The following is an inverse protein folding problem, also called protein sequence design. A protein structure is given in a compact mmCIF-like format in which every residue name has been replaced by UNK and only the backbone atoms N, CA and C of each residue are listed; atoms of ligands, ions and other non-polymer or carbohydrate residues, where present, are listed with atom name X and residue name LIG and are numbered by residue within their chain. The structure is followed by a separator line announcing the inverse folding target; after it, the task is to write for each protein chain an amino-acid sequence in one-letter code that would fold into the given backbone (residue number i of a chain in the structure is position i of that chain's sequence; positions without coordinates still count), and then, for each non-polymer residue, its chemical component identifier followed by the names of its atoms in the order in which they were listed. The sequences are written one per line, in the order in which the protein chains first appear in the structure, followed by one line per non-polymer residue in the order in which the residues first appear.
data_IF_400892785474
#
_entry.id   IF_400892785474
#
_cell.length_a   1.000
_cell.length_b   1.000
_cell.length_c   1.000
_cell.angle_alpha   90.00
_cell.angle_beta   90.00
_cell.angle_gamma   90.00
#
_symmetry.space_group_name_H-M   'P 1'
#
loop_
_entity.id
_entity.type
_entity.pdbx_description
1 polymer ?
#
# COMPACT_ATOMS: atom_id res chain seq x y z
N UNK A 1 -9.17 -41.34 -20.51
CA UNK A 1 -9.89 -40.38 -21.30
C UNK A 1 -8.96 -38.92 -20.73
N UNK A 2 -7.90 -38.96 -21.31
CA UNK A 2 -7.12 -37.75 -21.42
C UNK A 2 -7.77 -36.33 -22.11
N UNK A 3 -8.29 -35.48 -21.27
CA UNK A 3 -9.05 -34.30 -22.01
C UNK A 3 -7.54 -33.56 -22.50
N UNK A 4 -7.30 -33.55 -23.69
CA UNK A 4 -6.43 -32.89 -24.96
C UNK A 4 -6.89 -31.24 -25.27
N UNK A 5 -6.79 -30.16 -24.62
CA UNK A 5 -6.84 -28.98 -24.70
C UNK A 5 -5.79 -28.40 -25.76
N UNK A 6 -6.86 -27.92 -26.85
CA UNK A 6 -6.10 -27.47 -28.25
C UNK A 6 -5.56 -25.98 -27.94
N UNK A 7 -4.43 -26.11 -28.40
CA UNK A 7 -3.25 -24.78 -27.92
C UNK A 7 -4.11 -23.60 -28.20
N UNK A 8 -5.25 -23.32 -28.95
CA UNK A 8 -5.98 -22.54 -28.73
C UNK A 8 -6.88 -21.91 -27.68
N UNK A 9 -7.42 -23.36 -27.18
CA UNK A 9 -8.09 -23.04 -25.88
C UNK A 9 -7.22 -22.98 -24.63
N UNK A 10 -5.74 -23.03 -24.96
CA UNK A 10 -5.00 -22.96 -23.83
C UNK A 10 -4.81 -21.86 -23.66
N UNK A 11 -4.32 -21.24 -25.01
CA UNK A 11 -3.94 -19.74 -25.27
C UNK A 11 -5.31 -18.91 -24.48
N UNK A 12 -6.19 -18.94 -24.79
CA UNK A 12 -7.23 -18.46 -24.23
C UNK A 12 -7.24 -18.16 -23.06
N UNK A 13 -7.77 -19.39 -22.47
CA UNK A 13 -7.67 -19.70 -21.02
C UNK A 13 -6.27 -18.54 -20.57
N UNK A 14 -4.93 -18.80 -20.76
CA UNK A 14 -3.85 -18.31 -20.76
C UNK A 14 -4.00 -16.43 -20.46
N UNK A 15 -5.05 -15.81 -21.60
CA UNK A 15 -5.35 -14.73 -21.97
C UNK A 15 -6.45 -14.45 -20.67
N UNK A 16 -7.41 -14.96 -20.41
CA UNK A 16 -8.60 -15.26 -19.74
C UNK A 16 -7.95 -14.64 -18.20
N UNK A 17 -6.97 -15.54 -17.15
CA UNK A 17 -6.56 -15.71 -16.15
C UNK A 17 -5.42 -14.41 -15.90
N UNK A 18 -4.49 -14.19 -17.23
CA UNK A 18 -3.76 -12.92 -17.10
C UNK A 18 -4.56 -11.87 -16.50
N UNK A 19 -5.83 -11.80 -17.61
CA UNK A 19 -6.71 -10.38 -16.87
C UNK A 19 -7.06 -10.78 -15.81
N UNK A 20 -7.52 -11.39 -15.40
CA UNK A 20 -8.29 -12.05 -13.82
C UNK A 20 -7.34 -11.41 -12.78
N UNK A 21 -6.13 -11.74 -13.11
CA UNK A 21 -5.04 -11.68 -12.31
C UNK A 21 -4.34 -10.38 -12.07
N UNK A 22 -4.36 -9.92 -13.36
CA UNK A 22 -4.26 -8.24 -13.58
C UNK A 22 -5.25 -7.31 -12.95
N UNK A 23 -6.54 -8.01 -13.29
CA UNK A 23 -7.91 -6.80 -12.69
C UNK A 23 -8.54 -7.02 -10.98
N UNK A 24 -7.36 -8.33 -10.36
CA UNK A 24 -7.61 -8.64 -8.84
C UNK A 24 -6.17 -7.58 -8.46
N UNK A 25 -5.27 -7.48 -9.00
CA UNK A 25 -4.25 -6.61 -8.37
C UNK A 25 -4.91 -5.62 -8.83
N UNK A 26 -5.08 -4.66 -9.53
CA UNK A 26 -5.86 -3.67 -9.94
C UNK A 26 -6.79 -3.09 -8.73
N UNK A 27 -8.21 -4.37 -8.86
CA UNK A 27 -8.77 -3.98 -7.56
C UNK A 27 -8.48 -3.71 -6.42
N UNK A 28 -6.56 -4.38 -6.21
CA UNK A 28 -6.36 -4.39 -4.91
C UNK A 28 -5.73 -3.39 -4.46
N UNK A 29 -5.17 -2.66 -5.04
CA UNK A 29 -4.38 -1.22 -5.60
C UNK A 29 -5.18 -0.37 -5.36
N UNK A 30 -6.57 -0.47 -6.01
CA UNK A 30 -7.24 0.98 -6.30
C UNK A 30 -8.13 0.88 -5.02
N UNK A 31 -8.37 0.05 -4.57
CA UNK A 31 -9.27 -0.32 -3.09
C UNK A 31 -8.27 0.10 -1.99
N UNK A 32 -6.87 0.41 -2.35
CA UNK A 32 -5.95 0.44 -1.25
C UNK A 32 -5.44 1.78 -1.62
N UNK A 33 -5.94 2.94 -1.88
CA UNK A 33 -5.66 3.90 -2.58
C UNK A 33 -4.39 4.51 -3.12
N UNK A 34 -4.07 3.57 -4.31
CA UNK A 34 -3.38 4.46 -4.76
C UNK A 34 -3.22 5.80 -5.26
N UNK A 35 -1.77 7.20 -5.28
CA UNK A 35 -1.05 6.04 -4.76
C UNK A 35 -0.66 8.00 -4.20
N UNK A 36 -1.33 8.07 -3.12
CA UNK A 36 -0.49 9.31 -2.44
C UNK A 36 1.05 8.80 -1.55
N UNK A 37 1.66 9.61 -2.14
CA UNK A 37 3.18 9.28 -1.63
C UNK A 37 3.40 9.33 0.25
N UNK A 38 2.44 9.97 0.37
CA UNK A 38 1.78 10.51 1.94
C UNK A 38 0.95 9.24 2.58
N UNK A 39 1.23 8.90 3.75
CA UNK A 39 0.33 8.04 4.41
C UNK A 39 -0.69 9.16 5.54
N UNK A 40 -1.67 8.50 5.64
CA UNK A 40 -2.63 9.58 6.69
C UNK A 40 -1.92 8.87 8.11
N UNK A 41 -2.53 9.46 9.14
CA UNK A 41 -2.33 8.28 10.63
C UNK A 41 -2.51 7.60 10.58
N UNK A 42 -3.77 6.68 10.41
CA UNK A 42 -4.26 5.34 10.50
C UNK A 42 -2.84 4.39 9.35
N UNK A 43 -2.81 5.16 8.06
CA UNK A 43 -1.90 4.14 7.51
C UNK A 43 -0.44 4.17 7.61
N UNK A 44 0.10 5.68 8.66
CA UNK A 44 1.53 5.75 9.52
C UNK A 44 1.74 4.12 10.70
N UNK A 45 0.46 4.18 11.15
CA UNK A 45 0.38 3.40 12.77
C UNK A 45 0.34 2.60 11.89
N UNK A 46 0.03 1.40 10.65
CA UNK A 46 -0.18 0.28 9.97
C UNK A 46 0.89 0.41 9.73
N UNK A 47 1.49 1.06 8.63
CA UNK A 47 3.51 0.89 8.05
C UNK A 47 4.06 0.97 8.96
N UNK A 48 4.26 1.38 10.47
CA UNK A 48 5.06 1.07 11.24
C UNK A 48 5.27 0.17 12.67
N UNK A 49 3.72 -0.46 12.86
CA UNK A 49 3.66 -1.38 13.74
C UNK A 49 2.97 -0.97 14.64
N UNK A 50 2.99 0.16 14.88
CA UNK A 50 2.46 0.81 16.56
C UNK A 50 1.21 1.40 16.58
N UNK A 51 0.80 1.47 17.69
CA UNK A 51 -0.59 2.31 17.82
C UNK A 51 -0.77 3.92 18.10
N UNK A 52 -1.84 4.04 17.84
CA UNK A 52 -1.77 5.54 17.80
C UNK A 52 -1.13 6.37 18.59
N UNK A 53 -1.20 6.81 19.57
CA UNK A 53 -0.44 7.16 20.90
C UNK A 53 0.59 7.22 21.32
N UNK A 54 1.06 6.02 20.45
CA UNK A 54 2.82 5.73 20.55
C UNK A 54 3.01 7.16 18.79
N UNK A 55 2.41 6.69 18.08
CA UNK A 55 2.74 7.76 17.12
C UNK A 55 2.60 9.17 17.43
N UNK A 56 1.68 9.84 18.15
CA UNK A 56 1.42 10.67 18.65
C UNK A 56 2.53 11.04 19.77
N UNK A 57 3.11 10.41 20.72
CA UNK A 57 4.73 10.40 20.99
C UNK A 57 5.40 11.11 20.48
N UNK A 58 5.48 10.01 19.13
CA UNK A 58 6.91 10.60 18.26
C UNK A 58 6.73 11.74 17.88
N UNK A 59 5.37 12.33 17.44
CA UNK A 59 5.30 13.72 16.52
C UNK A 59 5.26 14.47 17.36
N UNK A 60 5.34 14.59 18.93
CA UNK A 60 6.07 15.42 20.01
C UNK A 60 6.98 15.59 20.13
N UNK A 61 7.85 14.55 20.05
CA UNK A 61 9.32 13.83 20.02
C UNK A 61 10.01 14.70 18.19
N UNK A 62 9.49 14.93 17.29
CA UNK A 62 9.81 15.46 16.01
C UNK A 62 9.79 14.67 15.34
N UNK A 63 8.98 13.45 14.67
CA UNK A 63 9.07 13.35 13.77
C UNK A 63 8.39 14.04 13.26
N UNK A 64 8.65 13.32 11.25
CA UNK A 64 8.50 14.62 10.48
C UNK A 64 6.95 14.38 9.93
N UNK A 65 6.36 15.80 9.87
CA UNK A 65 5.14 15.54 9.60
C UNK A 65 4.54 16.79 8.51
N UNK A 66 3.91 16.16 7.62
CA UNK A 66 2.92 17.17 6.41
C UNK A 66 1.89 17.36 6.97
N UNK A 67 1.60 18.99 7.47
CA UNK A 67 -0.31 18.89 7.81
C UNK A 67 -0.37 20.10 6.75
N UNK A 68 -1.85 19.99 6.29
CA UNK A 68 -2.65 20.34 5.21
C UNK A 68 -3.18 20.34 5.71
N UNK A 69 -3.97 21.55 6.21
CA UNK A 69 -5.32 22.23 7.15
C UNK A 69 -5.25 21.89 8.59
N UNK A 70 -6.29 21.30 8.52
CA UNK A 70 -6.83 20.31 9.94
C UNK A 70 -6.20 18.84 10.03
N UNK A 71 -5.63 18.04 8.45
CA UNK A 71 -4.98 17.05 8.01
C UNK A 71 -3.16 16.45 8.30
N UNK A 72 -3.18 15.55 8.98
CA UNK A 72 -1.54 15.10 9.03
C UNK A 72 -1.65 14.32 7.96
N UNK A 73 -0.44 14.10 7.06
CA UNK A 73 0.48 13.37 6.56
C UNK A 73 1.95 13.07 6.56
N UNK A 74 2.47 12.05 6.52
CA UNK A 74 3.55 10.93 6.70
C UNK A 74 4.21 10.50 4.75
N UNK A 75 5.30 11.45 4.76
CA UNK A 75 6.22 10.53 3.97
C UNK A 75 6.96 9.52 4.21
N UNK A 76 6.85 8.27 3.67
CA UNK A 76 7.41 7.03 4.16
C UNK A 76 8.98 7.04 3.77
N UNK A 77 9.63 7.92 3.13
CA UNK A 77 11.25 7.92 3.12
C UNK A 77 11.72 8.87 4.48
N UNK A 78 10.73 10.14 4.62
CA UNK A 78 10.85 10.97 6.03
C UNK A 78 10.94 9.89 7.15
N UNK A 79 10.10 9.01 7.48
CA UNK A 79 9.55 8.12 8.83
C UNK A 79 10.98 7.86 8.69
N UNK A 80 11.22 6.77 7.36
CA UNK A 80 12.27 5.73 7.76
C UNK A 80 13.71 6.41 8.20
N UNK A 81 14.28 7.77 7.42
CA UNK A 81 15.01 8.18 8.14
C UNK A 81 14.75 8.60 9.23
N UNK A 82 14.19 9.82 9.96
CA UNK A 82 13.61 9.61 11.18
C UNK A 82 14.35 8.95 12.22
N UNK A 83 13.47 7.21 11.85
CA UNK A 83 13.74 5.82 12.67
C UNK A 83 15.27 5.61 12.68
N UNK A 84 16.05 5.74 12.11
CA UNK A 84 17.70 5.48 11.41
C UNK A 84 18.15 6.12 12.21
N UNK A 85 17.98 7.77 12.76
CA UNK A 85 18.27 8.93 13.63
C UNK A 85 17.54 9.04 15.02
N UNK A 86 16.91 7.67 15.55
CA UNK A 86 16.67 7.77 16.78
C UNK A 86 17.92 6.81 18.05
#
# INVERSE_FOLDING_TARGET
MQVILPDEQIHQLQLLISQLIENEIKNKLDSNNVESPFLNKQQACKYLGIANNTLDSWIKKGLPVIRVGKTVRFDRIELNHWLQNQ
#
